data_IF_381077883953
#
_entry.id   IF_381077883953
#
_cell.length_a   1.000
_cell.length_b   1.000
_cell.length_c   1.000
_cell.angle_alpha   90.00
_cell.angle_beta   90.00
_cell.angle_gamma   90.00
#
_symmetry.space_group_name_H-M   'P 1'
#
loop_
_entity.id
_entity.type
_entity.pdbx_description
1 polymer ?
#
# COMPACT_ATOMS: atom_id res chain seq x y z
N UNK A 1 45.74 -24.10 -22.93
CA UNK A 1 45.35 -22.91 -22.20
C UNK A 1 44.05 -22.74 -21.84
N UNK A 2 44.14 -22.78 -20.00
CA UNK A 2 42.36 -23.18 -19.88
C UNK A 2 42.23 -21.85 -19.18
N UNK A 3 40.81 -21.35 -19.80
CA UNK A 3 40.31 -19.93 -18.93
C UNK A 3 39.55 -20.33 -18.07
N UNK A 4 40.21 -19.24 -17.39
CA UNK A 4 39.81 -19.54 -15.44
C UNK A 4 38.12 -18.69 -15.50
N UNK A 5 37.25 -19.63 -15.03
CA UNK A 5 35.79 -19.24 -14.64
C UNK A 5 36.01 -18.18 -13.47
N UNK A 6 35.42 -16.73 -13.56
CA UNK A 6 35.06 -15.93 -12.57
C UNK A 6 33.50 -16.36 -11.43
N UNK A 7 33.99 -17.08 -11.12
CA UNK A 7 33.20 -17.12 -9.76
C UNK A 7 32.83 -16.37 -8.84
N UNK A 8 31.81 -15.76 -9.20
CA UNK A 8 30.82 -14.46 -8.69
C UNK A 8 30.42 -14.62 -7.03
N UNK A 9 31.79 -13.93 -5.98
CA UNK A 9 31.89 -14.24 -4.87
C UNK A 9 30.20 -13.41 -4.50
N UNK A 10 29.11 -13.89 -3.75
CA UNK A 10 28.50 -13.32 -3.34
C UNK A 10 28.96 -12.66 -1.74
N UNK A 11 28.42 -11.30 -1.76
CA UNK A 11 29.06 -10.44 -1.11
C UNK A 11 28.91 -10.50 0.25
N UNK A 12 29.27 -11.60 1.29
CA UNK A 12 28.88 -11.60 2.68
C UNK A 12 28.51 -10.28 3.65
N UNK A 13 27.64 -10.01 3.56
CA UNK A 13 27.06 -9.10 4.30
C UNK A 13 28.35 -8.45 5.81
N UNK A 14 28.92 -7.64 6.05
CA UNK A 14 30.11 -7.38 7.15
C UNK A 14 29.40 -6.95 7.79
N UNK A 15 30.07 -7.44 9.07
CA UNK A 15 29.76 -7.48 11.10
C UNK A 15 28.68 -6.14 11.22
N UNK A 16 29.48 -4.98 10.55
CA UNK A 16 28.49 -3.35 11.04
C UNK A 16 27.41 -3.57 10.06
N UNK A 17 27.20 -4.05 9.33
CA UNK A 17 25.92 -4.36 7.66
C UNK A 17 25.12 -5.07 8.28
N UNK A 18 25.73 -6.21 8.82
CA UNK A 18 24.66 -7.18 9.85
C UNK A 18 23.82 -6.97 10.81
N UNK A 19 24.65 -5.81 11.61
CA UNK A 19 24.37 -5.20 13.20
C UNK A 19 23.65 -3.97 12.47
N UNK A 20 23.58 -3.37 11.80
CA UNK A 20 22.40 -2.42 11.29
C UNK A 20 21.43 -2.94 10.70
N UNK A 21 21.43 -3.64 9.95
CA UNK A 21 20.22 -4.05 9.87
C UNK A 21 19.27 -4.77 10.67
N UNK A 22 20.39 -6.01 11.89
CA UNK A 22 19.23 -6.28 13.34
C UNK A 22 18.27 -5.25 13.58
N UNK A 23 19.30 -3.79 14.14
CA UNK A 23 19.03 -2.93 14.46
C UNK A 23 17.54 -2.30 13.74
N UNK A 24 17.65 -2.21 12.70
CA UNK A 24 16.57 -2.02 11.61
C UNK A 24 15.40 -2.81 11.88
N UNK A 25 15.87 -3.89 11.70
CA UNK A 25 14.43 -5.28 11.97
C UNK A 25 14.02 -4.53 13.61
N UNK A 26 14.49 -4.61 14.19
CA UNK A 26 13.92 -4.37 16.10
C UNK A 26 13.50 -2.97 15.79
N UNK A 27 13.52 -2.13 15.04
CA UNK A 27 12.92 -0.69 15.05
C UNK A 27 11.56 -0.67 14.46
N UNK A 28 11.20 -1.91 13.70
CA UNK A 28 10.20 -2.05 12.47
C UNK A 28 9.60 -3.50 12.87
N UNK A 29 8.70 -3.98 14.02
CA UNK A 29 8.48 -5.24 14.73
C UNK A 29 7.29 -5.70 13.82
N UNK A 30 6.37 -5.14 13.36
CA UNK A 30 4.96 -4.99 12.74
C UNK A 30 5.52 -5.76 10.91
N UNK A 31 6.79 -4.95 10.60
CA UNK A 31 7.43 -5.48 9.09
C UNK A 31 7.63 -6.19 8.94
N UNK A 32 8.80 -6.80 10.22
CA UNK A 32 9.29 -8.08 10.47
C UNK A 32 8.26 -9.25 10.57
N UNK A 33 7.34 -9.02 11.20
CA UNK A 33 6.32 -10.06 11.74
C UNK A 33 5.70 -10.66 10.53
N UNK A 34 4.90 -9.57 9.70
CA UNK A 34 4.53 -9.37 8.27
C UNK A 34 5.32 -10.27 7.51
N UNK A 35 6.65 -9.92 7.18
CA UNK A 35 7.71 -10.61 5.99
C UNK A 35 7.82 -11.97 6.72
N UNK A 36 8.13 -12.51 7.72
CA UNK A 36 8.42 -13.41 7.90
C UNK A 36 6.85 -14.50 7.83
N UNK A 37 5.76 -14.19 7.20
CA UNK A 37 4.64 -14.93 7.08
C UNK A 37 4.60 -15.11 5.59
N UNK A 38 5.39 -14.95 5.22
CA UNK A 38 5.89 -15.13 3.32
C UNK A 38 7.19 -16.45 3.04
N UNK A 39 6.88 -17.30 1.64
CA UNK A 39 8.43 -17.98 2.10
C UNK A 39 9.50 -17.17 0.91
N UNK A 40 8.58 -15.98 0.18
CA UNK A 40 9.70 -15.13 -0.75
C UNK A 40 10.33 -14.37 -0.10
N UNK A 41 11.62 -14.08 -0.48
CA UNK A 41 11.91 -12.49 -0.16
C UNK A 41 11.26 -11.46 -0.76
N UNK A 42 11.42 -10.24 0.13
CA UNK A 42 10.46 -8.64 -0.45
C UNK A 42 11.66 -7.84 -1.26
N UNK A 43 11.75 -7.84 -2.12
CA UNK A 43 12.39 -6.52 -2.51
C UNK A 43 12.72 -4.85 -1.59
N UNK A 44 13.95 -4.14 -1.69
CA UNK A 44 14.12 -3.61 -1.22
C UNK A 44 13.12 -1.89 -0.55
N UNK A 45 12.53 -1.99 -2.30
CA UNK A 45 11.44 -0.51 -2.19
C UNK A 45 10.27 -1.16 -1.15
N UNK A 46 9.96 -2.86 -0.90
CA UNK A 46 8.63 -3.21 -0.35
C UNK A 46 8.45 -3.37 1.12
N UNK A 47 9.94 -3.37 1.17
CA UNK A 47 10.39 -3.41 2.82
C UNK A 47 10.30 -1.85 3.52
N UNK A 48 10.87 -0.79 2.42
CA UNK A 48 11.00 0.48 2.52
C UNK A 48 9.72 1.16 2.76
N UNK A 49 8.57 1.08 2.03
CA UNK A 49 7.32 1.53 2.03
C UNK A 49 6.42 0.47 3.29
N UNK A 50 6.94 -0.73 3.59
CA UNK A 50 5.79 -1.22 5.05
C UNK A 50 6.64 -0.71 6.26
N UNK A 51 7.90 -0.14 6.20
CA UNK A 51 8.50 0.26 7.01
C UNK A 51 8.14 1.87 7.25
N UNK A 52 8.15 2.69 6.66
CA UNK A 52 7.16 4.03 6.40
C UNK A 52 5.39 3.69 7.06
N UNK A 53 4.93 2.62 6.10
CA UNK A 53 3.64 2.51 6.47
C UNK A 53 3.61 2.50 8.30
N UNK A 54 4.52 1.72 8.66
CA UNK A 54 5.01 1.67 9.94
C UNK A 54 4.90 2.32 11.08
N UNK A 55 5.92 3.49 10.42
CA UNK A 55 6.14 4.73 11.28
C UNK A 55 4.95 5.64 11.28
N UNK A 56 4.09 5.10 10.73
CA UNK A 56 2.88 6.40 10.38
C UNK A 56 3.11 7.22 9.13
N UNK A 57 3.70 7.13 8.16
CA UNK A 57 3.50 7.80 6.99
C UNK A 57 2.62 8.00 5.93
N UNK A 58 2.57 8.58 5.30
CA UNK A 58 1.59 8.76 4.11
C UNK A 58 3.12 7.85 3.21
N UNK A 59 2.37 7.17 2.30
CA UNK A 59 3.37 6.35 1.38
C UNK A 59 2.88 6.63 -0.30
N UNK A 60 4.09 6.87 -0.85
CA UNK A 60 4.16 6.78 -2.59
C UNK A 60 4.33 5.46 -3.25
N UNK A 61 4.09 4.96 -3.33
CA UNK A 61 4.74 3.30 -3.70
C UNK A 61 4.99 3.50 -5.91
N UNK A 62 5.71 3.68 -6.56
CA UNK A 62 5.88 4.03 -7.80
C UNK A 62 7.06 2.60 -8.47
N UNK A 63 5.94 1.88 -8.85
CA UNK A 63 6.88 0.51 -9.31
C UNK A 63 5.87 -0.39 -10.55
N UNK A 64 6.48 -1.05 -11.41
CA UNK A 64 5.90 -1.45 -12.44
C UNK A 64 4.84 -2.60 -12.05
N UNK A 65 3.78 -2.88 -13.19
CA UNK A 65 3.04 -3.62 -13.01
C UNK A 65 3.56 -5.21 -12.76
N UNK A 66 3.22 -5.89 -11.92
CA UNK A 66 3.89 -7.13 -11.31
C UNK A 66 5.11 -6.97 -10.37
N UNK A 67 5.36 -5.84 -10.22
CA UNK A 67 6.46 -5.79 -9.07
C UNK A 67 6.10 -6.26 -7.69
N UNK A 68 4.74 -6.50 -7.49
CA UNK A 68 4.63 -7.01 -6.20
C UNK A 68 3.82 -5.71 -5.12
N UNK A 69 3.88 -4.75 -5.60
CA UNK A 69 3.26 -3.52 -4.96
C UNK A 69 1.77 -3.56 -4.23
N UNK A 70 1.10 -4.86 -4.28
CA UNK A 70 -0.21 -5.26 -3.32
C UNK A 70 0.29 -5.49 -2.36
N UNK A 71 1.36 -6.38 -1.74
CA UNK A 71 2.29 -6.39 -0.66
C UNK A 71 2.40 -5.10 0.44
N UNK A 72 2.32 -4.21 -0.17
CA UNK A 72 2.36 -2.88 0.36
C UNK A 72 0.46 -2.75 1.35
N UNK A 73 0.04 -2.85 0.17
CA UNK A 73 -1.37 -2.99 0.60
C UNK A 73 -1.78 -3.51 1.44
N UNK A 74 -1.20 -4.70 1.18
CA UNK A 74 -1.79 -5.99 2.48
C UNK A 74 -0.93 -5.73 3.76
N UNK A 75 0.46 -5.14 3.43
CA UNK A 75 0.28 -4.14 5.01
C UNK A 75 0.40 -3.50 5.96
N UNK A 76 -0.54 -2.50 4.86
CA UNK A 76 -1.37 -1.33 5.04
C UNK A 76 -2.70 -2.22 5.81
N UNK A 77 -3.16 -2.60 5.57
CA UNK A 77 -4.38 -3.76 6.33
C UNK A 77 -4.35 -4.51 7.51
N UNK A 78 -2.90 -5.26 7.52
CA UNK A 78 -2.41 -5.69 9.12
C UNK A 78 -1.65 -4.44 9.83
N UNK A 79 -1.45 -4.35 9.14
CA UNK A 79 -0.91 -2.73 10.14
C UNK A 79 -2.12 -1.81 10.94
N UNK A 80 -3.05 -1.95 9.89
CA UNK A 80 -4.32 -1.16 10.79
C UNK A 80 -4.57 -2.25 11.79
N UNK A 81 -5.33 -3.54 11.39
CA UNK A 81 -5.67 -4.55 12.18
C UNK A 81 -4.71 -4.74 13.66
N UNK A 82 -3.72 -5.11 13.59
CA UNK A 82 -2.42 -5.13 14.59
C UNK A 82 -3.06 -3.95 15.46
N UNK A 83 -3.84 -2.98 15.40
CA UNK A 83 -3.73 -1.51 16.19
C UNK A 83 -5.35 -1.06 15.99
N UNK A 84 -6.24 -2.39 16.17
CA UNK A 84 -7.84 -2.49 16.12
C UNK A 84 -8.31 -1.51 15.22
N UNK A 85 -7.63 -0.53 14.42
CA UNK A 85 -8.33 0.06 13.25
C UNK A 85 -8.67 -0.65 11.95
N UNK A 86 -9.69 0.03 11.66
CA UNK A 86 -10.10 -0.36 9.95
C UNK A 86 -9.04 0.03 8.66
N UNK A 87 -8.52 -0.72 7.57
CA UNK A 87 -8.35 -0.52 6.85
C UNK A 87 -9.26 -0.88 5.39
N UNK A 88 -9.46 0.82 4.40
CA UNK A 88 -10.35 0.65 3.37
C UNK A 88 -9.26 0.46 2.31
N UNK A 89 -9.21 -0.65 0.90
CA UNK A 89 -8.63 -0.69 0.07
C UNK A 89 -9.66 -0.41 -1.37
N UNK A 90 -8.60 0.66 -1.80
CA UNK A 90 -10.00 1.36 -3.04
C UNK A 90 -8.95 1.12 -4.28
N UNK A 91 -9.44 0.93 -5.60
CA UNK A 91 -9.46 0.90 -6.43
C UNK A 91 -10.18 1.28 -7.38
N UNK A 92 -9.79 1.64 -8.86
CA UNK A 92 -10.77 2.33 -9.81
C UNK A 92 -11.34 2.26 -10.48
N UNK A 93 -11.75 0.63 -10.53
CA UNK A 93 -12.85 -0.36 -11.30
C UNK A 93 -13.32 -1.43 -10.37
N UNK A 94 -14.57 -1.82 -10.31
CA UNK A 94 -15.40 -2.53 -10.27
C UNK A 94 -14.72 -4.43 -10.05
N UNK A 95 -13.85 -4.77 -11.39
CA UNK A 95 -13.36 -5.56 -11.43
C UNK A 95 -12.20 -5.75 -11.00
N UNK A 96 -11.36 -4.56 -10.38
CA UNK A 96 -10.19 -5.15 -9.55
C UNK A 96 -10.25 -5.18 -8.07
N UNK A 97 -11.88 -4.31 -7.80
CA UNK A 97 -12.11 -4.59 -6.80
C UNK A 97 -12.66 -5.93 -5.73
N UNK A 98 -13.05 -6.61 -7.04
CA UNK A 98 -13.74 -7.75 -6.92
C UNK A 98 -12.76 -9.20 -6.78
N UNK A 99 -11.06 -9.04 -7.50
CA UNK A 99 -10.33 -9.39 -7.93
C UNK A 99 -9.44 -9.06 -6.39
N UNK A 100 -9.29 -7.54 -5.78
CA UNK A 100 -8.67 -8.00 -5.04
C UNK A 100 -9.85 -8.54 -3.26
N UNK A 101 -10.70 -8.33 -3.34
CA UNK A 101 -11.42 -9.17 -2.84
C UNK A 101 -11.30 -10.31 -2.70
N UNK A 102 -11.14 -11.03 -3.27
CA UNK A 102 -10.53 -12.45 -3.16
C UNK A 102 -9.56 -12.74 -2.52
N UNK A 103 -8.39 -11.91 -2.94
CA UNK A 103 -7.00 -11.93 -2.47
C UNK A 103 -6.85 -11.69 -1.02
N UNK A 104 -7.62 -10.54 -0.42
CA UNK A 104 -7.85 -10.09 0.93
C UNK A 104 -8.80 -11.26 1.81
N UNK A 105 -9.83 -12.06 1.69
CA UNK A 105 -10.11 -12.94 1.97
C UNK A 105 -9.45 -14.62 2.15
N UNK A 106 -8.52 -14.67 1.26
CA UNK A 106 -7.38 -15.43 1.07
C UNK A 106 -6.50 -15.16 2.17
N UNK A 107 -6.08 -13.74 2.26
CA UNK A 107 -5.33 -13.18 2.97
C UNK A 107 -5.44 -13.28 4.67
N UNK A 108 -6.91 -12.67 5.54
CA UNK A 108 -7.53 -12.29 6.30
C UNK A 108 -8.55 -12.89 6.96
N UNK A 109 -9.11 -13.93 5.99
CA UNK A 109 -10.56 -14.61 6.24
C UNK A 109 -11.85 -13.67 6.04
N UNK A 110 -12.94 -14.34 5.71
CA UNK A 110 -13.67 -14.10 5.54
C UNK A 110 -14.58 -13.15 5.94
N UNK A 111 -14.62 -13.12 7.55
CA UNK A 111 -15.09 -12.63 8.72
C UNK A 111 -14.63 -10.97 8.49
N UNK A 112 -13.04 -11.24 8.31
CA UNK A 112 -12.89 -9.63 8.20
C UNK A 112 -12.40 -8.81 7.23
N UNK A 113 -13.36 -9.27 5.87
CA UNK A 113 -13.10 -8.71 4.31
C UNK A 113 -14.67 -8.36 4.22
N UNK A 114 -14.62 -7.09 3.52
CA UNK A 114 -15.91 -6.87 3.00
C UNK A 114 -15.74 -6.45 1.70
N UNK A 115 -16.94 -5.94 0.50
CA UNK A 115 -16.67 -5.68 -0.76
C UNK A 115 -18.11 -4.88 -0.86
N UNK A 116 -17.57 -3.56 -1.29
CA UNK A 116 -18.30 -2.09 -1.48
C UNK A 116 -18.24 -1.80 -3.07
N UNK A 117 -18.77 -1.88 -3.85
CA UNK A 117 -19.38 -1.67 -5.11
C UNK A 117 -20.42 -0.99 -5.41
N UNK A 118 -20.42 -0.17 -6.36
CA UNK A 118 -22.17 0.51 -6.65
C UNK A 118 -23.23 -0.63 -6.41
N UNK A 119 -22.95 -1.99 -6.96
CA UNK A 119 -24.16 -2.90 -6.77
C UNK A 119 -23.88 -3.78 -6.45
N UNK A 120 -22.66 -4.43 -5.31
CA UNK A 120 -22.47 -4.92 -4.11
C UNK A 120 -22.06 -4.38 -3.18
N UNK A 121 -22.94 -4.90 -2.24
CA UNK A 121 -22.70 -5.18 -0.44
C UNK A 121 -22.10 -6.35 -0.09
N UNK A 122 -21.36 -6.53 0.68
CA UNK A 122 -20.83 -7.79 1.22
C UNK A 122 -20.21 -7.55 2.67
N UNK A 123 -20.24 -7.84 3.68
CA UNK A 123 -20.44 -7.69 4.93
C UNK A 123 -19.46 -5.92 5.31
N UNK A 124 -20.22 -5.07 5.00
CA UNK A 124 -20.18 -3.33 4.91
C UNK A 124 -19.57 -3.09 6.50
N UNK A 125 -19.66 -4.31 7.31
CA UNK A 125 -19.33 -3.78 8.64
C UNK A 125 -17.26 -4.42 9.10
N UNK A 126 -16.80 -4.91 8.30
CA UNK A 126 -15.93 -5.87 8.01
C UNK A 126 -15.10 -4.78 7.98
N UNK A 127 -13.50 -4.90 8.97
CA UNK A 127 -12.16 -4.24 9.37
C UNK A 127 -11.43 -3.76 8.24
N UNK A 128 -11.84 -4.55 7.19
CA UNK A 128 -11.09 -4.58 6.12
C UNK A 128 -11.64 -4.75 4.49
N UNK A 129 -12.31 -3.30 4.15
CA UNK A 129 -13.16 -3.19 3.49
C UNK A 129 -12.42 -2.95 1.75
N UNK A 130 -12.62 -3.69 0.54
CA UNK A 130 -12.34 -3.50 -0.60
C UNK A 130 -13.71 -2.79 -1.37
N UNK A 131 -13.37 -1.71 -2.14
CA UNK A 131 -14.06 -0.68 -2.61
C UNK A 131 -13.33 -0.28 -3.73
N UNK A 132 -14.76 0.68 -4.87
CA UNK A 132 -14.13 1.42 -5.70
C UNK A 132 -14.02 2.84 -5.32
N UNK A 133 -13.02 3.55 -5.72
CA UNK A 133 -12.68 4.67 -5.25
C UNK A 133 -13.99 6.10 -5.20
N UNK A 134 -14.75 5.73 -5.86
CA UNK A 134 -16.11 6.22 -5.84
C UNK A 134 -17.03 5.85 -4.87
N UNK A 135 -17.20 4.92 -4.11
CA UNK A 135 -18.13 4.35 -3.13
C UNK A 135 -17.50 5.03 -1.39
N UNK A 136 -15.87 5.28 -1.47
CA UNK A 136 -15.28 5.58 -0.30
C UNK A 136 -15.62 7.68 -0.65
N UNK A 137 -15.59 8.36 -1.46
CA UNK A 137 -16.02 9.34 -2.10
C UNK A 137 -17.41 9.63 -1.31
N UNK A 138 -18.03 8.55 -1.85
CA UNK A 138 -20.01 8.87 -1.34
C UNK A 138 -19.76 8.64 0.06
N UNK A 139 -19.05 7.61 0.56
CA UNK A 139 -19.03 7.36 2.06
C UNK A 139 -18.97 8.89 2.89
N UNK A 140 -17.85 9.81 2.52
CA UNK A 140 -17.23 10.54 2.82
C UNK A 140 -18.14 11.59 3.01
N UNK A 141 -18.69 11.97 1.47
CA UNK A 141 -19.72 13.16 1.76
C UNK A 141 -20.91 13.10 2.32
N UNK A 142 -21.78 11.58 2.64
CA UNK A 142 -22.62 11.15 3.48
C UNK A 142 -22.13 10.87 4.90
N UNK A 143 -21.34 11.72 5.27
CA UNK A 143 -20.64 10.94 6.61
C UNK A 143 -20.62 9.69 7.20
N UNK A 144 -20.37 8.66 6.45
CA UNK A 144 -21.20 7.02 6.92
C UNK A 144 -20.25 6.81 8.28
N UNK A 145 -20.99 5.99 8.74
CA UNK A 145 -20.10 5.71 9.74
C UNK A 145 -19.70 4.36 9.93
N UNK A 146 -19.58 3.98 8.70
CA UNK A 146 -18.67 2.77 8.56
C UNK A 146 -17.13 3.57 8.12
N UNK A 147 -17.20 4.70 8.29
CA UNK A 147 -16.05 5.31 8.05
C UNK A 147 -15.07 5.64 9.82
N UNK A 148 -16.45 5.44 10.66
CA UNK A 148 -15.93 5.44 12.26
C UNK A 148 -14.31 3.81 12.27
N UNK A 149 -13.57 4.65 13.01
CA UNK A 149 -12.26 3.58 13.44
C UNK A 149 -11.53 3.58 12.20
N UNK A 150 -11.69 4.39 10.80
CA UNK A 150 -10.88 3.79 10.21
C UNK A 150 -9.17 4.72 10.25
N UNK A 151 -7.77 3.71 9.93
CA UNK A 151 -7.00 3.95 9.96
C UNK A 151 -6.21 4.15 8.93
N UNK A 152 -6.28 3.70 8.14
CA UNK A 152 -5.73 3.60 6.82
C UNK A 152 -6.88 3.60 5.44
N UNK A 153 -5.91 4.02 4.24
CA UNK A 153 -7.17 3.92 3.27
C UNK A 153 -5.35 3.42 2.30
N UNK A 154 -5.68 2.45 1.64
CA UNK A 154 -4.75 2.29 0.04
C UNK A 154 -5.79 2.65 -1.52
N UNK A 155 -4.88 3.09 -1.99
CA UNK A 155 -5.00 3.82 -3.48
C UNK A 155 -4.71 3.37 -3.99
N UNK A 156 -5.21 1.88 -4.42
CA UNK A 156 -4.92 1.40 -5.52
C UNK A 156 -4.59 2.06 -7.03
N UNK A 157 -3.58 1.70 -8.18
CA UNK A 157 -3.47 1.95 -9.20
C UNK A 157 -3.70 3.95 -9.41
N UNK A 158 -2.95 4.63 -8.79
CA UNK A 158 -3.36 5.99 -8.73
C UNK A 158 -2.95 6.34 -10.01
N UNK A 159 -1.87 5.99 -11.18
CA UNK A 159 -2.17 6.41 -12.03
C UNK A 159 -3.12 6.70 -13.03
N UNK A 160 -4.04 6.34 -12.60
CA UNK A 160 -5.66 6.13 -13.39
C UNK A 160 -6.14 7.89 -13.33
N UNK A 161 -5.40 8.74 -12.17
CA UNK A 161 -5.58 10.35 -12.00
C UNK A 161 -5.21 10.94 -13.11
N UNK A 162 -4.66 10.52 -14.03
CA UNK A 162 -4.14 11.11 -15.11
C UNK A 162 -5.37 11.35 -16.30
N UNK A 163 -6.34 10.42 -16.12
CA UNK A 163 -7.67 10.05 -16.23
C UNK A 163 -8.73 11.60 -16.12
N UNK A 164 -8.75 12.71 -17.41
CA UNK A 164 -10.03 13.27 -16.97
C UNK A 164 -10.48 13.56 -16.36
N UNK A 165 -11.94 12.08 -16.51
CA UNK A 165 -12.45 11.82 -15.66
C UNK A 165 -12.77 10.84 -14.36
N UNK A 166 -11.74 10.51 -14.07
CA UNK A 166 -11.40 9.77 -12.73
C UNK A 166 -10.19 10.47 -11.94
N UNK A 167 -9.66 11.49 -11.90
CA UNK A 167 -8.73 12.47 -11.18
C UNK A 167 -9.64 13.12 -10.54
N UNK A 168 -10.83 14.01 -10.70
CA UNK A 168 -11.60 14.37 -9.83
C UNK A 168 -11.85 14.00 -8.64
N UNK A 169 -12.24 12.41 -8.85
CA UNK A 169 -12.86 11.39 -7.65
C UNK A 169 -11.56 11.41 -6.68
N UNK A 170 -10.48 10.70 -6.91
CA UNK A 170 -9.18 11.03 -6.04
C UNK A 170 -8.98 12.02 -5.31
N UNK A 171 -8.96 13.78 -6.11
CA UNK A 171 -8.64 14.42 -5.47
C UNK A 171 -9.90 14.76 -3.93
N UNK A 172 -11.14 14.69 -4.68
CA UNK A 172 -12.18 14.95 -3.74
C UNK A 172 -11.95 14.08 -2.40
N UNK A 173 -11.47 12.46 -2.39
CA UNK A 173 -11.24 11.53 -1.49
C UNK A 173 -10.54 12.29 -0.89
N UNK A 174 -9.39 12.22 -1.26
CA UNK A 174 -7.71 12.88 -0.62
C UNK A 174 -8.33 14.15 0.07
N UNK A 175 -8.65 15.42 -0.11
CA UNK A 175 -9.43 16.67 0.69
C UNK A 175 -10.27 16.20 1.62
N UNK A 176 -10.98 15.55 1.44
CA UNK A 176 -12.23 15.10 2.79
C UNK A 176 -11.69 14.10 3.36
N UNK A 177 -10.71 13.43 3.45
CA UNK A 177 -10.46 11.99 4.29
C UNK A 177 -9.95 12.73 5.24
N UNK A 178 -10.04 12.54 6.59
CA UNK A 178 -9.58 13.05 7.76
C UNK A 178 -8.09 12.76 8.07
N UNK A 179 -7.46 13.75 8.27
CA UNK A 179 -6.25 13.94 8.76
C UNK A 179 -5.36 13.08 9.29
N UNK A 180 -6.08 12.18 10.27
CA UNK A 180 -5.45 11.11 11.16
C UNK A 180 -5.27 9.57 10.57
N UNK A 181 -6.13 10.01 9.21
CA UNK A 181 -6.57 8.58 8.61
C UNK A 181 -5.03 8.56 7.43
N UNK A 182 -4.20 7.31 7.25
CA UNK A 182 -2.64 6.99 6.74
C UNK A 182 -3.52 6.57 4.90
N UNK A 183 -2.52 7.41 4.36
CA UNK A 183 -3.09 7.40 2.90
C UNK A 183 -1.18 6.62 2.26
N UNK A 184 -2.01 5.32 1.80
CA UNK A 184 -1.25 4.89 1.03
C UNK A 184 -1.40 4.72 -0.56
N UNK A 185 -0.48 4.92 -1.21
CA UNK A 185 -0.74 5.51 -2.95
C UNK A 185 -0.11 4.50 -3.57
N UNK A 186 -0.40 3.40 -4.53
CA UNK A 186 0.12 2.44 -4.97
C UNK A 186 0.17 2.58 -6.83
N UNK A 187 1.22 3.16 -7.68
CA UNK A 187 1.15 3.57 -9.07
C UNK A 187 2.16 2.38 -9.81
N UNK A 188 1.80 2.06 -10.93
CA UNK A 188 1.93 1.40 -12.28
C UNK A 188 3.47 2.64 -12.92
N UNK A 189 3.08 3.36 -12.84
CA UNK A 189 4.01 4.86 -13.48
C UNK A 189 4.93 5.29 -12.69
N UNK A 190 6.53 5.70 -13.24
CA UNK A 190 7.17 6.50 -12.22
C UNK A 190 7.65 7.95 -12.45
N UNK A 191 6.62 7.91 -14.37
CA UNK A 191 7.22 9.27 -14.70
C UNK A 191 6.90 10.61 -14.13
N UNK A 192 5.71 10.86 -13.14
CA UNK A 192 5.39 11.76 -12.29
C UNK A 192 5.96 11.56 -10.75
N UNK A 193 5.98 10.63 -10.02
CA UNK A 193 5.57 10.23 -8.70
C UNK A 193 6.30 11.54 -7.70
N UNK A 194 7.00 11.86 -8.28
CA UNK A 194 8.21 12.98 -7.45
C UNK A 194 6.98 14.04 -6.99
N UNK A 195 6.15 14.27 -8.26
CA UNK A 195 5.29 15.70 -8.28
C UNK A 195 4.23 15.54 -7.61
N UNK A 196 3.70 14.00 -7.88
CA UNK A 196 2.35 13.89 -7.46
C UNK A 196 2.88 13.57 -5.85
N UNK A 197 3.54 12.81 -5.26
CA UNK A 197 4.37 12.81 -4.45
C UNK A 197 4.60 13.83 -3.32
N UNK A 198 5.10 15.21 -4.25
CA UNK A 198 4.71 16.71 -4.18
C UNK A 198 3.76 16.95 -3.38
N UNK A 199 2.74 17.35 -4.18
CA UNK A 199 0.83 17.22 -4.56
C UNK A 199 0.82 16.55 -2.86
N UNK A 200 0.54 15.39 -2.57
CA UNK A 200 0.50 14.85 -1.50
C UNK A 200 0.61 15.24 -0.29
N UNK A 201 1.86 15.39 -0.13
CA UNK A 201 2.92 15.73 1.18
C UNK A 201 2.44 17.17 1.27
N UNK A 202 1.60 17.90 0.35
CA UNK A 202 1.14 19.42 0.50
C UNK A 202 0.05 19.53 1.11
N UNK A 203 -0.67 18.43 0.22
CA UNK A 203 -2.60 17.86 0.51
C UNK A 203 -2.57 17.09 2.08
N UNK A 204 -2.31 16.13 2.61
CA UNK A 204 -1.73 15.22 3.48
C UNK A 204 -0.77 15.38 4.68
N UNK A 205 0.26 16.05 4.74
CA UNK A 205 1.55 16.24 5.57
C UNK A 205 2.33 14.97 4.74
N UNK A 206 3.53 14.83 5.27
CA UNK A 206 4.49 14.16 5.20
C UNK A 206 4.19 12.73 4.58
N UNK A 207 4.29 12.27 3.01
CA UNK A 207 4.69 11.71 2.31
C UNK A 207 5.90 10.79 1.47
N UNK A 208 6.43 9.70 2.30
CA UNK A 208 7.23 9.44 1.48
C UNK A 208 7.27 8.85 0.33
N UNK A 209 8.26 9.25 -0.69
CA UNK A 209 7.91 8.53 -2.16
C UNK A 209 8.86 8.21 -2.55
N UNK A 210 8.32 5.98 -2.64
CA UNK A 210 9.44 4.95 -3.13
C UNK A 210 9.23 4.45 -4.56
N UNK A 211 10.20 4.66 -4.95
CA UNK A 211 10.26 4.44 -6.95
C UNK A 211 11.07 3.04 -6.76
N UNK A 212 10.76 1.81 -6.80
CA UNK A 212 11.19 0.85 -7.35
C UNK A 212 12.71 1.01 -8.75
N UNK A 213 13.65 0.91 -8.54
CA UNK A 213 14.54 0.78 -9.16
C UNK A 213 14.55 -0.31 -10.57
N UNK A 214 13.83 -1.32 -10.14
CA UNK A 214 13.65 -2.50 -11.06
C UNK A 214 13.39 -1.61 -12.79
N UNK A 215 12.98 -0.26 -12.40
CA UNK A 215 12.56 0.42 -14.28
C UNK A 215 13.96 1.16 -14.95
N UNK A 216 15.08 0.76 -14.14
CA UNK A 216 16.80 1.34 -14.98
C UNK A 216 17.20 -0.14 -16.01
N UNK A 217 16.57 -0.98 -15.92
CA UNK A 217 17.46 -1.95 -16.65
C UNK A 217 16.51 -2.01 -18.54
#
# INVERSE_FOLDING_TARGET
MRKGGWTNVESVATPAERYAAAKKRGSHPLTTEFISQFEFGFDDFQIQACQAVEDGKGVLVAAPTGAGKTVVGEFAAFSALSRGKKCFYTTPIKALSNQKYFEFVERFGEDRVGLLTGDTNINSDADVLVMTTEVLRNMLYANSSTLTNLGSVVMDEVHYLADKFRGAVWEEVLIHLMESVQVISLSATVSNAEEFGEWLGTVRGGTDVIVSEILQR
#
